data_IF_593595472740
#
_entry.id   IF_593595472740
#
_cell.length_a   1.000
_cell.length_b   1.000
_cell.length_c   1.000
_cell.angle_alpha   90.00
_cell.angle_beta   90.00
_cell.angle_gamma   90.00
#
_symmetry.space_group_name_H-M   'P 1'
#
loop_
_entity.id
_entity.type
_entity.pdbx_description
1 polymer ?
#
# COMPACT_ATOMS: atom_id res chain seq x y z
N UNK A 1 5.70 6.80 18.29
CA UNK A 1 5.23 6.48 16.13
C UNK A 1 4.29 6.62 15.32
N UNK A 2 3.75 5.56 15.66
CA UNK A 2 2.43 4.65 15.14
C UNK A 2 1.24 5.46 15.86
N UNK A 3 0.69 6.89 15.02
CA UNK A 3 -0.45 7.34 15.15
C UNK A 3 -1.04 7.23 14.35
N UNK A 4 -2.23 7.74 14.32
CA UNK A 4 -3.40 8.30 13.15
C UNK A 4 -2.83 9.09 12.28
N UNK A 5 -2.77 8.71 10.56
CA UNK A 5 -2.47 9.61 10.02
C UNK A 5 -0.88 9.72 9.25
N UNK A 6 -0.42 8.46 10.73
CA UNK A 6 1.18 8.41 10.07
C UNK A 6 1.44 7.57 8.54
N UNK A 7 2.58 7.80 7.93
CA UNK A 7 3.07 6.91 6.67
C UNK A 7 3.63 6.35 6.95
N UNK A 8 4.21 4.85 6.50
CA UNK A 8 5.79 4.57 6.48
C UNK A 8 5.54 3.73 5.06
N UNK A 9 6.90 2.87 5.95
CA UNK A 9 7.38 1.56 4.81
C UNK A 9 7.46 0.36 5.93
N UNK A 10 7.33 -0.81 5.60
CA UNK A 10 7.66 -2.04 6.69
C UNK A 10 8.04 -2.68 5.46
N UNK A 11 9.31 -3.45 6.03
CA UNK A 11 9.32 -4.82 5.68
C UNK A 11 8.54 -6.06 6.29
N UNK A 12 7.66 -6.41 4.90
CA UNK A 12 6.83 -7.77 5.51
C UNK A 12 7.24 -8.92 5.14
N UNK A 13 6.79 -10.02 5.83
CA UNK A 13 7.02 -11.25 5.40
C UNK A 13 5.45 -12.33 5.13
N UNK A 14 5.41 -12.70 3.42
CA UNK A 14 4.42 -13.36 3.14
C UNK A 14 4.87 -14.68 2.58
N UNK A 15 4.07 -15.46 2.89
CA UNK A 15 4.30 -17.05 2.62
C UNK A 15 4.63 -17.10 1.16
N UNK A 16 5.24 -17.80 0.62
CA UNK A 16 5.48 -17.84 -0.90
C UNK A 16 4.34 -18.71 -1.36
N UNK A 17 3.39 -18.11 -1.94
CA UNK A 17 2.52 -18.61 -2.97
C UNK A 17 2.99 -19.22 -4.18
N UNK A 18 2.60 -19.36 -4.86
CA UNK A 18 2.93 -20.51 -6.14
C UNK A 18 2.96 -19.43 -7.52
N UNK A 19 3.72 -18.16 -6.99
CA UNK A 19 3.72 -17.28 -8.10
C UNK A 19 5.44 -17.01 -8.49
N UNK A 20 6.04 -16.42 -9.57
CA UNK A 20 7.16 -16.51 -9.54
C UNK A 20 7.55 -14.84 -8.82
N UNK A 21 8.50 -14.83 -8.14
CA UNK A 21 9.05 -13.65 -7.11
C UNK A 21 9.01 -12.51 -7.86
N UNK A 22 8.57 -11.37 -7.52
CA UNK A 22 8.58 -10.06 -8.23
C UNK A 22 10.10 -9.75 -8.25
N UNK A 23 10.78 -8.27 -8.62
CA UNK A 23 11.86 -7.31 -9.14
C UNK A 23 12.15 -7.31 -7.53
N UNK A 24 10.94 -7.36 -6.67
CA UNK A 24 11.54 -6.98 -5.32
C UNK A 24 10.88 -7.61 -3.98
N UNK A 25 10.89 -8.83 -5.11
CA UNK A 25 10.84 -10.21 -3.39
C UNK A 25 12.11 -10.81 -3.16
N UNK A 26 13.23 -10.61 -2.16
CA UNK A 26 13.23 -12.26 -1.66
C UNK A 26 12.87 -13.04 -1.49
N UNK A 27 12.93 -14.29 -2.10
CA UNK A 27 12.53 -16.04 -1.42
C UNK A 27 13.90 -16.00 -0.17
N UNK A 28 13.18 -16.50 1.01
CA UNK A 28 14.38 -16.77 1.91
C UNK A 28 13.67 -18.46 2.40
N UNK A 29 14.76 -19.13 2.20
CA UNK A 29 13.74 -20.40 2.32
C UNK A 29 14.31 -20.86 4.29
N UNK A 30 13.08 -20.64 4.94
CA UNK A 30 13.38 -21.41 6.36
C UNK A 30 12.41 -22.51 6.26
N UNK A 31 14.15 -23.33 6.51
CA UNK A 31 13.96 -24.46 6.73
C UNK A 31 13.16 -25.41 7.43
N UNK A 32 11.97 -24.74 8.01
CA UNK A 32 11.50 -25.55 9.30
C UNK A 32 10.04 -26.47 8.43
N UNK A 33 9.73 -25.66 7.39
CA UNK A 33 8.38 -26.64 6.63
C UNK A 33 9.00 -26.68 5.47
N UNK A 34 8.70 -27.56 5.04
CA UNK A 34 9.05 -28.79 3.67
C UNK A 34 7.88 -27.68 2.80
N UNK A 35 8.95 -27.30 1.75
CA UNK A 35 8.06 -26.59 0.49
C UNK A 35 7.26 -25.18 0.73
N UNK A 36 7.83 -24.53 1.76
CA UNK A 36 7.41 -22.72 2.34
C UNK A 36 8.55 -22.00 2.09
N UNK A 37 8.68 -21.18 0.84
CA UNK A 37 9.57 -19.94 1.27
C UNK A 37 8.81 -18.94 1.42
N UNK A 38 9.79 -18.01 2.01
CA UNK A 38 8.98 -16.86 2.83
C UNK A 38 9.37 -15.88 1.89
N UNK A 39 8.89 -14.78 1.33
CA UNK A 39 8.72 -13.81 0.51
C UNK A 39 9.09 -12.82 1.36
N UNK A 40 10.08 -11.90 1.35
CA UNK A 40 10.30 -10.33 1.86
C UNK A 40 9.67 -9.45 0.80
N UNK A 41 8.72 -8.16 1.34
CA UNK A 41 8.23 -7.33 0.62
C UNK A 41 8.23 -5.80 1.47
N UNK A 42 8.61 -5.16 0.96
CA UNK A 42 8.54 -3.68 1.50
C UNK A 42 7.21 -3.27 1.03
N UNK A 43 6.69 -3.29 2.02
CA UNK A 43 5.08 -2.47 1.85
C UNK A 43 4.86 -1.35 2.46
N UNK A 44 4.28 -0.21 1.70
CA UNK A 44 3.46 0.83 2.44
C UNK A 44 2.21 1.37 3.01
N UNK A 45 2.13 1.58 4.29
CA UNK A 45 1.04 1.73 5.15
C UNK A 45 0.90 3.51 5.48
N UNK A 46 -0.71 3.29 5.48
CA UNK A 46 -1.63 4.56 6.12
C UNK A 46 -1.90 4.35 8.02
N UNK A 47 -1.91 4.68 9.04
CA UNK A 47 -1.89 3.97 10.05
C UNK A 47 -3.65 4.69 10.12
N UNK A 48 -4.69 3.77 10.34
CA UNK A 48 -5.75 4.15 10.65
C UNK A 48 -6.48 4.16 11.96
N UNK A 49 -5.71 3.17 12.82
CA UNK A 49 -6.52 3.22 14.43
C UNK A 49 -5.16 2.58 15.77
N UNK A 50 -5.03 3.14 16.47
CA UNK A 50 -4.12 2.65 17.33
C UNK A 50 -4.54 1.72 18.44
N UNK A 51 -3.13 1.17 18.71
CA UNK A 51 -3.28 0.49 20.06
C UNK A 51 -1.89 0.50 20.68
N UNK A 52 -2.14 -0.54 22.08
CA UNK A 52 -1.20 -0.52 23.03
C UNK A 52 0.39 -0.91 22.44
N UNK A 53 0.66 -1.73 21.48
CA UNK A 53 1.70 -2.34 21.17
C UNK A 53 1.69 -2.98 19.43
N UNK A 54 0.52 -2.44 18.87
CA UNK A 54 0.43 -2.73 17.63
C UNK A 54 -0.34 -1.70 16.98
N UNK A 55 -0.47 -1.54 15.96
CA UNK A 55 -1.65 -0.06 15.28
C UNK A 55 -1.98 -1.06 14.01
N UNK A 56 -3.27 -0.37 13.91
CA UNK A 56 -4.48 -0.82 12.45
C UNK A 56 -3.61 0.19 11.14
N UNK A 57 -3.65 -0.49 10.01
CA UNK A 57 -2.72 0.25 8.82
C UNK A 57 -3.94 -0.30 7.83
N UNK A 58 -3.95 0.86 6.74
CA UNK A 58 -4.14 0.22 5.41
C UNK A 58 -3.25 0.23 4.01
N UNK A 59 -3.19 -0.55 3.86
CA UNK A 59 -1.61 -0.68 2.68
C UNK A 59 -2.00 0.39 1.46
N UNK A 60 -0.59 0.96 1.01
CA UNK A 60 -0.82 1.83 -0.15
C UNK A 60 -0.48 0.43 -1.53
N UNK A 61 -0.94 0.87 -2.01
CA UNK A 61 -0.12 -0.43 -3.25
C UNK A 61 -0.48 0.65 -4.95
N UNK A 62 0.45 -0.24 -5.96
CA UNK A 62 0.49 0.06 -7.05
C UNK A 62 0.12 -0.67 -7.88
N UNK A 63 -0.44 -2.00 -7.90
CA UNK A 63 -0.66 -3.09 -8.27
C UNK A 63 -0.12 -3.35 -9.47
N UNK A 64 1.63 -3.22 -9.26
CA UNK A 64 2.34 -3.63 -10.81
C UNK A 64 2.29 -2.58 -11.34
N UNK A 65 2.06 -1.63 -11.59
CA UNK A 65 2.08 0.08 -11.60
C UNK A 65 1.23 0.05 -12.50
N UNK A 66 -0.38 0.01 -11.81
CA UNK A 66 -1.30 -1.18 -12.95
C UNK A 66 -2.49 0.27 -12.08
N UNK A 67 -2.18 1.00 -11.11
CA UNK A 67 -3.09 1.59 -10.34
C UNK A 67 -4.52 0.30 -10.11
N UNK A 68 -5.98 0.82 -10.08
CA UNK A 68 -7.01 0.03 -10.08
C UNK A 68 -7.77 -0.20 -11.78
N UNK A 69 -6.82 0.01 -12.81
CA UNK A 69 -6.87 -0.76 -14.07
C UNK A 69 -7.82 -1.96 -14.34
N UNK A 70 -7.25 -2.99 -13.35
CA UNK A 70 -7.59 -4.27 -13.58
C UNK A 70 -9.82 -4.52 -13.46
N UNK A 71 -10.19 -4.82 -13.84
CA UNK A 71 -11.90 -5.39 -13.55
C UNK A 71 -12.11 -5.90 -12.38
N UNK A 72 -10.36 -6.53 -12.25
CA UNK A 72 -10.82 -7.24 -10.83
C UNK A 72 -11.20 -6.54 -9.46
N UNK A 73 -10.86 -5.45 -9.42
CA UNK A 73 -10.14 -4.59 -8.71
C UNK A 73 -12.10 -3.09 -8.10
N UNK A 74 -12.11 -2.97 -7.62
CA UNK A 74 -13.59 -2.05 -7.15
C UNK A 74 -12.90 -0.68 -6.84
N UNK A 75 -13.30 0.22 -7.65
CA UNK A 75 -12.45 1.63 -7.50
C UNK A 75 -12.89 2.01 -6.64
N UNK A 76 -14.24 2.19 -5.93
CA UNK A 76 -15.06 2.85 -4.40
C UNK A 76 -14.38 2.47 -3.19
N UNK A 77 -13.26 1.17 -3.61
CA UNK A 77 -12.48 0.82 -2.34
C UNK A 77 -11.28 1.35 -1.91
N UNK A 78 -10.96 2.82 -3.23
CA UNK A 78 -9.72 2.80 -3.42
C UNK A 78 -9.85 4.75 -3.23
N UNK A 79 -8.80 5.57 -2.36
CA UNK A 79 -7.99 6.33 -3.05
C UNK A 79 -7.26 7.18 -3.53
N UNK A 80 -6.77 7.67 -4.34
CA UNK A 80 -5.72 8.33 -5.02
C UNK A 80 -4.75 8.95 -3.92
N UNK A 81 -3.71 8.32 -3.53
CA UNK A 81 -2.86 9.48 -2.45
C UNK A 81 -1.58 9.33 -2.75
N UNK A 82 -1.39 11.06 -2.77
CA UNK A 82 -0.03 11.52 -3.25
C UNK A 82 0.89 12.54 -2.53
N UNK A 83 1.93 12.94 -2.96
CA UNK A 83 2.40 13.82 -2.13
C UNK A 83 2.41 15.25 -3.01
N UNK A 84 1.87 15.70 -4.07
CA UNK A 84 1.90 16.76 -4.60
C UNK A 84 0.47 17.90 -4.19
N UNK A 85 0.72 18.99 -4.36
CA UNK A 85 -0.35 20.00 -3.87
C UNK A 85 -1.57 19.58 -4.07
N UNK A 86 -1.83 19.04 -5.87
CA UNK A 86 -3.02 18.03 -6.50
C UNK A 86 -2.88 16.94 -6.84
N UNK A 87 -3.78 15.85 -6.45
CA UNK A 87 -3.67 14.59 -7.19
C UNK A 87 -3.42 14.32 -8.80
N UNK A 88 -2.38 13.66 -8.80
CA UNK A 88 -2.24 13.77 -10.28
C UNK A 88 -3.74 13.53 -11.21
N UNK A 89 -3.44 13.86 -12.27
CA UNK A 89 -5.19 13.97 -13.22
C UNK A 89 -5.29 12.22 -13.66
N UNK A 90 -6.85 12.40 -13.73
CA UNK A 90 -7.34 10.95 -14.05
C UNK A 90 -6.97 10.59 -15.46
N UNK A 91 -6.31 11.48 -16.37
CA UNK A 91 -6.15 10.39 -17.66
C UNK A 91 -4.48 10.04 -17.02
N UNK A 92 -3.74 10.41 -16.56
CA UNK A 92 -2.43 9.25 -16.10
C UNK A 92 -3.08 7.48 -15.41
N UNK A 93 -4.40 7.74 -14.87
CA UNK A 93 -4.98 6.73 -14.34
C UNK A 93 -5.32 5.80 -15.24
N UNK A 94 -5.26 4.71 -15.74
CA UNK A 94 -5.40 4.15 -16.47
C UNK A 94 -6.53 3.41 -16.05
N UNK A 95 -7.45 3.99 -16.48
CA UNK A 95 -8.93 3.86 -16.07
C UNK A 95 -9.32 2.73 -16.38
N UNK A 96 -10.23 1.68 -16.01
CA UNK A 96 -10.89 0.65 -16.86
C UNK A 96 -12.07 1.98 -16.71
N UNK A 97 -12.42 0.70 -18.16
CA UNK A 97 -13.86 1.12 -18.01
C UNK A 97 -15.01 0.77 -16.57
N UNK A 98 -15.39 1.47 -15.82
CA UNK A 98 -15.98 1.50 -14.90
C UNK A 98 -16.85 0.08 -15.42
N UNK A 99 -17.36 -0.94 -14.39
CA UNK A 99 -18.21 -1.57 -14.53
C UNK A 99 -19.34 -1.09 -14.48
N UNK A 100 -20.48 -0.85 -15.23
CA UNK A 100 -21.73 0.01 -15.57
C UNK A 100 -22.21 0.57 -14.01
N UNK A 101 -22.21 1.42 -13.75
CA UNK A 101 -22.89 1.67 -12.53
C UNK A 101 -22.25 1.75 -11.15
N UNK A 102 -20.85 1.22 -11.41
CA UNK A 102 -19.72 1.30 -10.56
C UNK A 102 -19.30 2.92 -9.79
N UNK A 103 -19.20 3.11 -8.53
CA UNK A 103 -18.78 5.14 -8.09
C UNK A 103 -17.16 4.67 -8.73
N UNK A 104 -17.03 6.10 -8.80
CA UNK A 104 -15.42 6.08 -9.04
C UNK A 104 -14.56 5.72 -7.27
N UNK A 105 -13.53 6.32 -7.43
CA UNK A 105 -12.78 6.09 -6.27
C UNK A 105 -13.00 7.60 -5.61
N UNK A 106 -13.21 6.74 -4.19
CA UNK A 106 -13.30 7.57 -3.07
C UNK A 106 -11.77 9.15 -3.19
N UNK A 107 -12.56 10.57 -2.16
CA UNK A 107 -11.80 11.38 -2.05
C UNK A 107 -10.03 11.12 -2.10
N UNK A 108 -9.43 12.01 -2.95
CA UNK A 108 -7.55 11.49 -3.07
C UNK A 108 -7.35 12.29 -0.90
N UNK A 109 -6.31 11.70 -1.49
CA UNK A 109 -5.15 12.03 0.35
C UNK A 109 -3.92 12.49 -0.41
N UNK A 110 -4.04 14.02 0.67
CA UNK A 110 -2.37 14.42 0.66
C UNK A 110 -1.73 13.57 1.45
N UNK A 111 -0.74 13.24 1.09
CA UNK A 111 0.82 13.01 2.29
C UNK A 111 1.48 14.13 2.23
N UNK A 112 1.83 14.96 3.58
CA UNK A 112 3.28 15.82 3.52
C UNK A 112 3.99 14.56 4.13
N UNK A 113 5.21 14.43 3.08
CA UNK A 113 6.21 14.06 3.87
C UNK A 113 7.40 14.15 4.37
N UNK A 114 8.25 14.29 5.10
CA UNK A 114 9.15 14.48 6.09
C UNK A 114 10.39 14.71 5.25
N UNK A 115 10.76 14.77 4.08
CA UNK A 115 11.79 15.02 2.88
C UNK A 115 10.92 15.71 1.79
N UNK A 116 10.76 16.71 1.31
CA UNK A 116 10.65 17.76 -0.20
C UNK A 116 10.75 17.06 -1.05
N UNK A 117 12.02 16.19 -1.25
CA UNK A 117 12.81 15.14 -2.12
C UNK A 117 11.86 13.92 -2.17
N UNK A 118 10.76 13.40 -1.26
CA UNK A 118 10.41 12.32 -1.31
C UNK A 118 8.97 12.30 -1.73
N UNK A 119 8.85 11.41 -2.70
CA UNK A 119 7.43 11.59 -3.46
C UNK A 119 6.92 10.08 -3.34
N UNK A 120 5.35 9.81 -3.33
CA UNK A 120 4.70 8.62 -3.66
C UNK A 120 4.50 8.85 -4.86
N UNK A 121 4.57 7.60 -5.73
CA UNK A 121 4.29 7.21 -7.43
C UNK A 121 2.80 7.27 -7.43
N UNK A 122 2.52 8.44 -8.69
CA UNK A 122 1.23 9.29 -8.88
C UNK A 122 0.18 7.98 -9.34
N UNK A 123 0.54 6.62 -9.34
CA UNK A 123 -0.28 5.61 -9.52
C UNK A 123 -0.63 4.54 -8.28
N UNK A 124 0.24 5.19 -6.94
CA UNK A 124 -0.40 4.71 -5.41
C UNK A 124 -2.01 4.80 -5.24
N UNK A 125 -2.37 3.96 -4.73
CA UNK A 125 -3.52 4.07 -4.01
C UNK A 125 -4.07 3.59 -2.86
N UNK A 126 -4.46 4.30 -1.59
CA UNK A 126 -5.14 3.83 -0.50
C UNK A 126 -5.73 3.06 -0.81
N UNK A 127 -5.78 1.44 -0.21
CA UNK A 127 -6.65 0.52 -0.38
C UNK A 127 -7.59 0.23 1.04
N UNK A 128 -9.09 0.28 0.57
CA UNK A 128 -9.70 -0.05 1.78
C UNK A 128 -10.38 -1.50 2.09
N UNK A 129 -9.89 -2.43 1.31
CA UNK A 129 -10.00 -3.63 1.35
C UNK A 129 -9.86 -4.60 2.33
N UNK A 130 -8.51 -3.65 2.69
CA UNK A 130 -7.75 -5.22 3.52
C UNK A 130 -6.91 -4.35 4.67
N UNK A 131 -7.36 -4.31 6.12
CA UNK A 131 -6.84 -3.75 6.77
C UNK A 131 -5.66 -5.02 7.45
N UNK A 132 -4.10 -3.75 7.89
CA UNK A 132 -3.13 -4.78 8.18
C UNK A 132 -2.85 -4.24 9.87
N UNK A 133 -2.31 -5.03 10.60
CA UNK A 133 -2.22 -5.08 11.93
C UNK A 133 -0.45 -5.03 11.84
N UNK A 134 0.56 -3.87 12.54
CA UNK A 134 1.61 -3.82 11.99
C UNK A 134 2.14 -3.08 13.90
N UNK A 135 2.84 -4.55 14.48
CA UNK A 135 3.09 -4.03 15.55
C UNK A 135 4.69 -3.52 15.56
N UNK A 136 4.24 -3.04 16.83
CA UNK A 136 5.27 -1.82 16.99
C UNK A 136 6.78 -2.05 17.65
N UNK A 137 7.14 -2.93 17.65
CA UNK A 137 8.49 -3.39 17.61
C UNK A 137 9.26 -3.93 15.77
N UNK A 138 8.42 -3.58 15.02
CA UNK A 138 8.69 -3.94 13.59
C UNK A 138 9.59 -2.66 13.12
N UNK A 139 10.73 -2.29 12.22
CA UNK A 139 11.41 -1.52 12.10
C UNK A 139 10.61 -1.01 10.84
N UNK A 140 10.69 0.15 11.04
CA UNK A 140 10.15 1.09 9.67
C UNK A 140 10.80 2.27 9.73
N UNK A 141 10.46 2.37 7.75
CA UNK A 141 11.08 3.69 7.63
C UNK A 141 9.71 4.88 7.49
N UNK A 142 10.20 6.10 8.41
CA UNK A 142 8.76 6.94 8.34
C UNK A 142 9.27 7.91 7.01
N UNK A 143 7.91 8.09 6.31
CA UNK A 143 7.78 8.70 5.53
C UNK A 143 6.72 9.90 5.73
N UNK A 144 6.31 9.81 6.40
CA UNK A 144 5.31 11.50 6.55
C UNK A 144 3.60 11.47 7.10
N UNK A 145 3.27 11.97 7.29
CA UNK A 145 1.77 12.19 7.65
C UNK A 145 0.81 12.63 6.42
N UNK A 146 -0.75 11.99 6.13
CA UNK A 146 -1.32 12.70 6.02
C UNK A 146 -2.44 13.54 6.54
#
# INVERSE_FOLDING_TARGET
>A
FFRIGKVFKALCYEPAGNGLPSRSQTVSETSQYIGEGAITRIRWFVVVGEGPSFCACLPIQTYSRQGVSSTRLTKNHHSIIHTGERPPPSTLLKQPNAKNGESGMRQPIQVRPNHMTDKLDQISRLCYEKVYTVEHNVKVCDFGDV
#
